data_IF_678383698078
#
_entry.id   IF_678383698078
#
_cell.length_a   1.000
_cell.length_b   1.000
_cell.length_c   1.000
_cell.angle_alpha   90.00
_cell.angle_beta   90.00
_cell.angle_gamma   90.00
#
_symmetry.space_group_name_H-M   'P 1'
#
loop_
_entity.id
_entity.type
_entity.pdbx_description
1 polymer ?
#
# COMPACT_ATOMS: atom_id res chain seq x y z
N UNK A 1 -35.02 28.07 -4.36
CA UNK A 1 -33.97 27.85 -3.95
C UNK A 1 -32.87 27.20 -3.13
N UNK A 2 -33.83 26.55 -2.40
CA UNK A 2 -33.79 24.83 -1.67
C UNK A 2 -32.82 23.76 -2.54
N UNK A 3 -33.35 23.73 -3.79
CA UNK A 3 -33.08 22.34 -4.32
C UNK A 3 -31.61 22.66 -5.28
N UNK A 4 -31.23 24.06 -5.86
CA UNK A 4 -30.15 24.65 -5.72
C UNK A 4 -28.41 24.36 -5.18
N UNK A 5 -29.47 24.52 -3.95
CA UNK A 5 -27.93 24.53 -2.46
C UNK A 5 -28.09 22.52 -2.69
N UNK A 6 -28.85 21.77 -2.84
CA UNK A 6 -28.76 20.57 -2.42
C UNK A 6 -28.02 19.48 -3.89
N UNK A 7 -28.09 20.18 -4.58
CA UNK A 7 -27.27 20.19 -6.51
C UNK A 7 -25.77 20.18 -6.09
N UNK A 8 -25.56 21.71 -5.43
CA UNK A 8 -24.24 22.14 -5.29
C UNK A 8 -23.40 21.16 -3.57
N UNK A 9 -24.28 21.27 -2.65
CA UNK A 9 -23.38 20.29 -1.86
C UNK A 9 -23.21 18.64 -2.20
N UNK A 10 -24.43 18.28 -3.03
CA UNK A 10 -23.94 16.69 -4.12
C UNK A 10 -22.84 16.84 -4.38
N UNK A 11 -22.53 17.95 -5.29
CA UNK A 11 -21.35 17.99 -6.56
C UNK A 11 -20.31 18.52 -5.68
N UNK A 12 -20.04 19.19 -4.32
CA UNK A 12 -19.37 19.99 -3.76
C UNK A 12 -18.34 18.65 -3.14
N UNK A 13 -19.84 17.56 -2.57
CA UNK A 13 -18.97 16.45 -1.62
C UNK A 13 -18.38 15.51 -3.12
N UNK A 14 -18.42 15.40 -4.03
CA UNK A 14 -18.52 14.36 -5.17
C UNK A 14 -16.80 14.99 -4.93
N UNK A 15 -16.58 16.21 -5.51
CA UNK A 15 -15.41 16.85 -6.10
C UNK A 15 -13.92 16.92 -4.51
N UNK A 16 -14.90 16.84 -3.39
CA UNK A 16 -14.22 16.82 -2.24
C UNK A 16 -13.68 15.31 -2.12
N UNK A 17 -14.37 14.67 -2.29
CA UNK A 17 -13.89 13.12 -2.32
C UNK A 17 -13.14 12.64 -2.88
N UNK A 18 -13.03 13.34 -5.04
CA UNK A 18 -11.88 13.04 -5.93
C UNK A 18 -10.45 13.75 -5.89
N UNK A 19 -10.36 15.06 -4.85
CA UNK A 19 -9.28 15.81 -4.72
C UNK A 19 -8.37 14.87 -3.47
N UNK A 20 -9.39 14.20 -2.45
CA UNK A 20 -9.08 13.09 -1.24
C UNK A 20 -8.29 12.15 -1.97
N UNK A 21 -8.76 11.71 -3.00
CA UNK A 21 -8.40 10.14 -3.38
C UNK A 21 -7.12 10.43 -4.35
N UNK A 22 -6.90 11.85 -5.16
CA UNK A 22 -5.68 12.54 -5.30
C UNK A 22 -4.66 12.71 -4.00
N UNK A 23 -5.00 13.22 -3.46
CA UNK A 23 -4.33 13.45 -1.98
C UNK A 23 -3.58 11.99 -1.38
N UNK A 24 -4.41 11.12 -1.03
CA UNK A 24 -4.24 9.57 -0.79
C UNK A 24 -2.73 9.22 -1.31
N UNK A 25 -2.77 9.60 -3.12
CA UNK A 25 -1.69 9.48 -3.64
C UNK A 25 -0.61 10.01 -4.02
N UNK A 26 -0.73 10.97 -4.61
CA UNK A 26 0.48 12.16 -4.93
C UNK A 26 0.55 12.92 -3.86
N UNK A 27 -0.20 13.17 -2.53
CA UNK A 27 0.18 13.79 -1.69
C UNK A 27 1.08 12.92 -0.43
N UNK A 28 0.48 11.92 -0.19
CA UNK A 28 1.00 10.95 0.34
C UNK A 28 2.56 10.62 -0.27
N UNK A 29 2.29 10.25 -1.64
CA UNK A 29 4.41 10.17 -2.39
C UNK A 29 4.99 12.14 -2.28
N UNK A 30 4.74 12.89 -2.36
CA UNK A 30 4.87 14.23 -1.91
C UNK A 30 5.59 14.46 -0.41
N UNK A 31 4.78 14.04 0.47
CA UNK A 31 4.94 14.04 1.94
C UNK A 31 5.68 12.60 1.96
N UNK A 32 6.13 11.81 1.39
CA UNK A 32 7.39 10.82 1.45
C UNK A 32 8.92 11.15 0.85
N UNK A 33 8.36 12.15 -0.06
CA UNK A 33 9.48 12.39 -0.86
C UNK A 33 10.25 13.87 0.19
N UNK A 34 9.33 14.86 0.67
CA UNK A 34 9.74 15.65 1.41
C UNK A 34 10.30 15.01 2.57
N UNK A 35 10.00 13.64 3.42
CA UNK A 35 10.53 13.14 4.52
C UNK A 35 12.10 12.22 4.23
N UNK A 36 12.10 12.01 3.23
CA UNK A 36 13.62 11.54 2.37
C UNK A 36 14.40 13.08 2.14
N UNK A 37 13.87 13.91 1.90
CA UNK A 37 14.65 15.09 2.05
C UNK A 37 15.25 16.14 3.13
N UNK A 38 14.62 15.58 4.19
CA UNK A 38 14.66 16.42 5.23
C UNK A 38 15.27 14.91 6.30
N UNK A 39 15.00 14.04 6.53
CA UNK A 39 15.43 12.93 7.01
C UNK A 39 16.65 11.95 6.69
N UNK A 40 16.33 11.85 5.41
CA UNK A 40 17.57 11.33 4.27
C UNK A 40 17.22 9.56 4.54
N UNK A 41 17.75 8.59 4.02
CA UNK A 41 17.55 7.62 3.86
C UNK A 41 18.35 6.85 5.34
N UNK A 42 17.63 5.66 5.98
CA UNK A 42 18.08 4.90 7.08
C UNK A 42 19.21 3.56 6.60
N UNK A 43 20.45 4.44 6.55
CA UNK A 43 21.53 3.67 6.22
C UNK A 43 22.22 2.59 7.17
N UNK A 44 22.69 1.67 6.94
CA UNK A 44 23.25 0.45 7.88
C UNK A 44 24.06 1.35 8.72
N UNK A 45 24.20 1.34 9.89
CA UNK A 45 25.29 1.70 10.67
C UNK A 45 26.34 1.12 10.81
N UNK A 46 26.83 -0.07 10.23
CA UNK A 46 28.27 -1.02 10.15
C UNK A 46 28.19 -1.21 8.33
N UNK A 47 27.78 -0.54 7.84
CA UNK A 47 27.33 -1.06 6.18
C UNK A 47 26.76 -2.05 5.80
N UNK A 48 27.14 -2.63 4.64
CA UNK A 48 26.36 -3.82 4.13
C UNK A 48 28.14 -4.95 4.41
N UNK A 49 27.54 -6.08 4.97
CA UNK A 49 28.74 -7.30 4.98
C UNK A 49 28.76 -7.88 4.03
N UNK A 50 28.09 -7.68 3.02
CA UNK A 50 28.24 -8.48 1.63
C UNK A 50 27.98 -10.21 2.07
N UNK A 51 27.67 -10.13 3.06
CA UNK A 51 26.90 -11.78 3.55
C UNK A 51 25.44 -11.65 3.37
N UNK A 52 24.88 -12.42 1.97
CA UNK A 52 23.53 -12.76 1.98
C UNK A 52 22.70 -13.67 2.87
N UNK A 53 21.23 -13.69 3.41
CA UNK A 53 20.88 -14.48 3.98
C UNK A 53 19.41 -14.55 3.13
N UNK A 54 18.77 -15.86 3.13
CA UNK A 54 17.77 -16.09 2.35
C UNK A 54 16.87 -15.13 2.99
N UNK A 55 15.94 -14.48 3.31
CA UNK A 55 14.69 -13.97 4.02
C UNK A 55 13.33 -14.82 3.43
N UNK A 56 12.94 -14.56 1.91
CA UNK A 56 11.94 -15.00 1.14
C UNK A 56 12.39 -16.34 -0.25
N UNK A 57 11.97 -17.23 0.08
CA UNK A 57 11.41 -17.81 -0.70
C UNK A 57 11.14 -17.29 -2.39
N UNK A 58 11.84 -17.76 -3.24
CA UNK A 58 11.60 -17.28 -5.21
C UNK A 58 10.09 -17.19 -4.54
N UNK A 59 9.37 -18.19 -4.14
CA UNK A 59 7.85 -18.53 -4.21
C UNK A 59 7.07 -17.10 -3.65
N UNK A 60 7.98 -16.97 -2.69
CA UNK A 60 6.96 -15.64 -2.08
C UNK A 60 7.47 -14.18 -2.87
N UNK A 61 8.33 -14.85 -3.43
CA UNK A 61 8.81 -12.84 -4.11
C UNK A 61 8.27 -13.42 -5.73
N UNK A 62 8.19 -14.06 -6.38
CA UNK A 62 7.07 -14.81 -7.17
C UNK A 62 5.67 -13.96 -7.17
N UNK A 63 5.16 -14.89 -5.84
CA UNK A 63 3.36 -14.31 -5.54
C UNK A 63 3.20 -12.88 -5.18
N UNK A 64 4.28 -12.44 -4.45
CA UNK A 64 4.47 -10.82 -3.97
C UNK A 64 4.11 -10.11 -5.32
N UNK A 65 4.99 -10.10 -6.59
CA UNK A 65 5.26 -9.48 -7.97
C UNK A 65 3.57 -9.55 -8.53
N UNK A 66 3.35 -11.04 -8.61
CA UNK A 66 1.83 -11.58 -9.11
C UNK A 66 1.05 -10.42 -8.57
N UNK A 67 0.61 -10.46 -7.16
CA UNK A 67 -0.45 -9.58 -6.79
C UNK A 67 0.32 -8.08 -6.84
N UNK A 68 1.35 -7.58 -6.64
CA UNK A 68 1.49 -6.23 -6.32
C UNK A 68 1.57 -5.49 -7.54
N UNK A 69 2.04 -5.89 -9.10
CA UNK A 69 1.80 -5.60 -10.49
C UNK A 69 0.35 -4.95 -10.79
N UNK A 70 -1.08 -5.85 -10.57
CA UNK A 70 -2.18 -5.74 -10.76
C UNK A 70 -2.75 -4.61 -9.81
N UNK A 71 -2.00 -5.03 -8.48
CA UNK A 71 -2.39 -3.84 -7.20
C UNK A 71 -2.12 -1.97 -7.75
N UNK A 72 -0.73 -2.05 -8.16
CA UNK A 72 -0.31 -0.65 -8.52
C UNK A 72 -1.37 -0.19 -9.97
N UNK A 73 -1.95 -1.25 -11.22
CA UNK A 73 -2.92 -0.67 -12.04
C UNK A 73 -4.52 -0.50 -11.72
N UNK A 74 -4.53 -1.33 -10.34
CA UNK A 74 -6.18 -0.92 -10.43
C UNK A 74 -5.92 0.38 -9.11
N UNK A 75 -4.36 0.70 -8.22
CA UNK A 75 -4.58 2.00 -7.52
C UNK A 75 -4.56 2.90 -8.84
N UNK A 76 -3.34 3.19 -9.56
CA UNK A 76 -3.25 4.22 -10.82
C UNK A 76 -4.57 4.43 -11.84
N UNK A 77 -5.31 3.27 -12.17
CA UNK A 77 -6.28 2.94 -13.00
C UNK A 77 -7.50 3.85 -12.00
N UNK A 78 -7.78 3.22 -10.97
CA UNK A 78 -8.98 4.13 -10.00
C UNK A 78 -8.86 5.14 -9.64
N UNK A 79 -7.86 5.94 -9.21
CA UNK A 79 -7.79 7.41 -9.31
C UNK A 79 -8.09 8.30 -10.78
N UNK A 80 -7.32 8.10 -11.62
CA UNK A 80 -8.43 8.42 -12.86
C UNK A 80 -9.76 7.98 -13.30
N UNK A 81 -10.46 6.76 -13.00
CA UNK A 81 -11.74 6.73 -12.70
C UNK A 81 -12.67 7.80 -11.51
N UNK A 82 -12.14 7.55 -10.55
CA UNK A 82 -13.31 8.44 -9.43
C UNK A 82 -12.44 9.94 -9.26
N UNK A 83 -11.24 10.38 -9.86
CA UNK A 83 -11.04 11.86 -9.73
C UNK A 83 -10.48 12.03 -10.96
N UNK A 84 -10.95 11.68 -12.37
CA UNK A 84 -10.47 11.96 -13.89
C UNK A 84 -11.40 13.01 -13.85
N UNK A 85 -12.23 13.45 -13.91
CA UNK A 85 -13.14 14.82 -13.49
C UNK A 85 -12.37 16.40 -13.15
N UNK A 86 -11.71 16.05 -12.05
CA UNK A 86 -10.78 17.07 -11.48
C UNK A 86 -9.27 17.03 -12.29
N UNK A 87 -9.20 16.23 -12.55
CA UNK A 87 -7.79 16.06 -13.23
C UNK A 87 -7.51 16.44 -14.64
N UNK A 88 -8.97 16.19 -15.09
CA UNK A 88 -8.98 16.64 -16.68
C UNK A 88 -10.26 17.49 -17.06
N UNK A 89 -10.51 18.27 -17.97
CA UNK A 89 -11.32 19.01 -18.04
C UNK A 89 -12.24 18.06 -18.62
N UNK A 90 -13.40 17.93 -18.05
CA UNK A 90 -14.48 17.19 -18.35
C UNK A 90 -15.30 17.12 -19.55
N UNK A 91 -15.35 16.19 -20.29
CA UNK A 91 -15.70 15.87 -21.50
C UNK A 91 -15.25 16.18 -23.04
N UNK A 92 -13.01 16.74 -22.48
CA UNK A 92 -12.64 16.77 -23.40
C UNK A 92 -12.61 15.13 -23.89
N UNK A 93 -12.39 15.04 -25.09
CA UNK A 93 -11.72 13.63 -25.53
C UNK A 93 -10.38 13.15 -24.81
N UNK A 94 -9.55 13.80 -24.50
CA UNK A 94 -8.43 13.31 -23.44
C UNK A 94 -8.96 12.58 -22.11
N UNK A 95 -10.03 13.27 -21.01
CA UNK A 95 -10.55 12.93 -20.18
C UNK A 95 -11.44 11.61 -20.70
N UNK A 96 -12.48 11.27 -21.87
CA UNK A 96 -12.68 9.98 -22.17
C UNK A 96 -12.05 8.61 -22.62
N UNK A 97 -10.78 9.27 -23.01
CA UNK A 97 -10.32 8.42 -23.82
C UNK A 97 -9.03 7.98 -22.27
N UNK A 98 -9.18 8.84 -21.27
CA UNK A 98 -7.96 8.21 -20.13
C UNK A 98 -9.09 7.48 -19.53
N UNK A 99 -10.83 8.17 -18.95
CA UNK A 99 -11.13 7.07 -18.32
C UNK A 99 -11.35 5.88 -18.60
N UNK A 100 -12.20 5.44 -20.24
CA UNK A 100 -12.69 4.79 -20.88
C UNK A 100 -10.92 3.50 -20.48
N UNK A 101 -10.03 4.12 -20.92
CA UNK A 101 -8.21 2.91 -20.88
C UNK A 101 -8.22 2.57 -19.75
N UNK A 102 -8.46 3.15 -18.20
CA UNK A 102 -8.42 3.02 -16.98
C UNK A 102 -9.69 2.17 -16.62
N UNK A 103 -10.60 2.20 -17.06
CA UNK A 103 -11.92 1.30 -17.23
C UNK A 103 -10.90 -0.42 -17.45
N UNK A 104 -10.84 -0.47 -18.68
CA UNK A 104 -10.49 -1.75 -18.95
C UNK A 104 -9.46 -2.55 -18.55
N UNK A 105 -8.35 -1.41 -18.22
CA UNK A 105 -7.24 -1.91 -17.28
C UNK A 105 -7.84 -2.20 -15.79
N UNK A 106 -8.15 -1.72 -15.23
CA UNK A 106 -8.84 -1.91 -13.63
C UNK A 106 -9.29 -3.31 -14.11
N UNK A 107 -10.49 -3.18 -14.86
CA UNK A 107 -11.37 -4.50 -14.94
C UNK A 107 -10.39 -5.80 -15.53
N UNK A 108 -8.93 -5.50 -15.98
CA UNK A 108 -8.19 -6.83 -16.43
C UNK A 108 -7.25 -6.80 -15.51
N UNK A 109 -7.20 -6.22 -14.45
CA UNK A 109 -6.10 -6.25 -13.45
C UNK A 109 -6.86 -6.95 -11.84
N UNK A 110 -8.11 -7.13 -11.83
CA UNK A 110 -9.27 -7.39 -10.89
C UNK A 110 -8.89 -8.68 -10.12
N UNK A 111 -8.74 -9.60 -11.44
CA UNK A 111 -9.32 -11.08 -10.79
C UNK A 111 -7.84 -11.50 -10.57
N UNK A 112 -5.93 -10.96 -11.34
CA UNK A 112 -5.04 -11.50 -11.18
C UNK A 112 -4.57 -10.74 -9.43
N UNK A 113 -4.71 -9.37 -9.34
CA UNK A 113 -4.92 -8.99 -7.90
C UNK A 113 -5.94 -9.82 -6.44
N UNK A 114 -6.91 -10.00 -7.23
CA UNK A 114 -7.53 -11.05 -5.86
C UNK A 114 -7.02 -12.56 -5.81
N UNK A 115 -6.39 -13.10 -6.44
CA UNK A 115 -5.88 -14.36 -7.00
C UNK A 115 -4.23 -13.83 -5.43
N UNK A 116 -3.72 -12.75 -6.20
CA UNK A 116 -2.63 -12.70 -5.75
C UNK A 116 -2.63 -12.38 -4.07
N UNK A 117 -3.30 -11.44 -3.92
CA UNK A 117 -3.34 -10.88 -2.97
C UNK A 117 -4.29 -11.95 -1.65
N UNK A 118 -5.01 -12.77 -1.91
CA UNK A 118 -5.45 -13.76 -1.27
C UNK A 118 -4.37 -14.97 -0.58
N UNK A 119 -3.47 -15.14 -1.86
CA UNK A 119 -2.28 -16.39 -1.99
C UNK A 119 -1.40 -15.76 -0.47
N UNK A 120 -1.12 -14.46 -1.18
CA UNK A 120 0.05 -13.74 0.07
C UNK A 120 -0.77 -13.83 1.34
N UNK A 121 -2.23 -13.17 1.67
CA UNK A 121 -2.87 -13.14 3.37
C UNK A 121 -2.46 -15.07 3.61
N UNK A 122 -3.39 -15.51 2.68
CA UNK A 122 -3.39 -16.87 3.66
C UNK A 122 -1.06 -17.58 3.60
N UNK A 123 -0.46 -17.17 2.97
CA UNK A 123 0.79 -17.56 2.74
C UNK A 123 1.48 -17.01 4.25
N UNK A 124 1.35 -15.66 4.56
CA UNK A 124 1.73 -14.60 5.36
C UNK A 124 1.56 -14.38 6.72
N UNK A 125 0.22 -14.70 6.82
CA UNK A 125 -0.44 -13.83 8.21
C UNK A 125 0.02 -14.34 9.44
N UNK A 126 1.05 -15.89 9.80
CA UNK A 126 1.28 -16.10 10.48
C UNK A 126 2.81 -15.72 11.03
N UNK A 127 3.41 -14.69 9.87
CA UNK A 127 4.79 -13.74 10.22
C UNK A 127 3.99 -12.35 10.25
N UNK A 128 2.87 -11.74 10.63
CA UNK A 128 2.09 -10.37 10.61
C UNK A 128 1.73 -10.41 11.77
N UNK A 129 1.88 -11.21 12.72
CA UNK A 129 0.89 -10.96 14.24
C UNK A 129 2.11 -10.14 15.19
N UNK A 130 1.04 -9.32 15.53
CA UNK A 130 1.45 -8.22 16.66
C UNK A 130 1.94 -8.79 17.62
N UNK A 131 3.02 -8.24 18.47
CA UNK A 131 4.01 -8.62 19.48
C UNK A 131 4.14 -7.16 20.39
N UNK A 132 4.37 -8.16 21.55
CA UNK A 132 4.55 -6.48 22.56
C UNK A 132 5.85 -6.12 22.30
N UNK A 133 6.57 -6.54 21.73
CA UNK A 133 7.74 -4.88 20.79
C UNK A 133 7.58 -4.19 20.12
N UNK A 134 6.19 -4.60 19.47
CA UNK A 134 5.89 -3.61 18.40
C UNK A 134 5.48 -2.53 19.25
N UNK A 135 4.64 -2.40 20.10
CA UNK A 135 4.46 -0.88 20.58
C UNK A 135 5.87 0.08 21.07
N UNK A 136 7.12 -0.56 21.48
CA UNK A 136 8.49 -0.39 21.39
C UNK A 136 8.83 0.26 19.80
N UNK A 137 8.34 -0.38 18.84
CA UNK A 137 9.20 -0.11 17.12
C UNK A 137 7.97 1.10 17.04
N UNK A 138 6.87 1.05 17.41
CA UNK A 138 5.82 2.24 16.79
C UNK A 138 6.00 3.71 17.82
N UNK A 139 6.64 3.42 19.04
CA UNK A 139 7.01 4.77 19.94
C UNK A 139 8.14 5.62 19.26
N UNK A 140 9.21 4.37 18.64
CA UNK A 140 10.57 4.65 18.03
C UNK A 140 10.36 5.09 16.54
N UNK A 141 9.02 4.81 15.74
CA UNK A 141 8.70 4.77 14.32
C UNK A 141 9.82 4.04 13.61
N UNK A 142 10.13 3.22 13.78
CA UNK A 142 10.91 2.43 13.41
C UNK A 142 12.38 2.66 13.33
N UNK A 143 13.05 3.39 14.41
CA UNK A 143 14.01 3.60 14.25
C UNK A 143 14.65 4.64 12.53
N UNK A 144 13.77 5.14 11.90
CA UNK A 144 13.80 5.41 10.67
C UNK A 144 14.13 7.33 10.58
N UNK A 145 13.48 7.62 12.19
CA UNK A 145 14.38 8.94 12.31
C UNK A 145 15.46 9.04 12.12
N UNK A 146 16.58 10.14 11.68
CA UNK A 146 17.51 10.33 11.71
C UNK A 146 18.41 11.28 12.85
N UNK A 147 17.22 11.99 13.44
CA UNK A 147 17.35 13.18 14.55
C UNK A 147 17.78 12.31 15.53
N UNK A 148 18.58 12.94 16.20
CA UNK A 148 18.83 12.56 17.81
C UNK A 148 19.68 11.43 17.98
N UNK A 149 19.80 10.65 19.05
CA UNK A 149 20.05 9.49 19.20
C UNK A 149 19.50 8.32 18.33
N UNK A 150 20.47 7.38 17.49
CA UNK A 150 19.84 6.10 16.79
C UNK A 150 19.60 5.08 17.55
N UNK A 151 18.43 4.86 17.09
CA UNK A 151 17.42 3.64 18.15
C UNK A 151 17.07 2.31 16.86
N UNK A 152 16.94 1.62 16.81
CA UNK A 152 16.77 0.51 16.35
C UNK A 152 15.88 -0.36 17.00
N UNK A 153 14.93 -0.40 17.55
CA UNK A 153 13.85 -1.38 18.10
C UNK A 153 14.01 -2.90 17.28
N UNK A 154 13.52 -3.14 18.77
CA UNK A 154 13.63 -4.91 18.28
C UNK A 154 12.16 -5.19 17.22
N UNK A 155 13.07 -6.27 16.36
CA UNK A 155 11.73 -6.36 15.26
C UNK A 155 12.13 -7.90 14.81
N UNK A 156 10.95 -8.88 15.11
CA UNK A 156 11.16 -10.12 14.44
C UNK A 156 11.08 -10.11 12.45
N UNK A 157 10.60 -11.40 12.43
CA UNK A 157 10.75 -11.69 11.10
C UNK A 157 9.83 -10.58 9.91
N UNK A 158 8.95 -9.57 10.24
CA UNK A 158 8.27 -8.81 10.12
C UNK A 158 8.42 -7.56 11.31
N UNK A 159 8.54 -6.58 11.19
CA UNK A 159 9.05 -5.12 11.68
C UNK A 159 6.98 -4.77 12.38
N UNK A 160 7.36 -3.97 13.30
CA UNK A 160 5.81 -3.31 13.53
C UNK A 160 5.48 -2.77 11.88
N UNK A 161 6.02 -2.04 11.23
CA UNK A 161 5.49 -1.59 10.18
C UNK A 161 4.71 -2.65 8.96
N UNK A 162 5.83 -3.57 8.50
CA UNK A 162 5.05 -4.48 7.63
C UNK A 162 4.26 -5.22 8.36
N UNK A 163 4.14 -5.26 9.45
CA UNK A 163 2.64 -6.08 10.14
C UNK A 163 1.51 -5.21 9.73
N UNK A 164 1.68 -3.88 10.17
CA UNK A 164 0.70 -2.72 10.02
C UNK A 164 -0.10 -3.03 8.74
N UNK A 165 0.66 -2.95 7.73
CA UNK A 165 0.74 -3.18 6.32
C UNK A 165 -0.05 -4.03 6.01
N UNK A 166 0.34 -5.32 6.57
CA UNK A 166 -0.44 -6.18 6.55
C UNK A 166 -1.66 -6.83 6.46
N UNK A 167 -2.23 -5.72 8.08
CA UNK A 167 -3.56 -6.26 8.57
C UNK A 167 -4.32 -4.87 7.88
N UNK A 168 -3.50 -3.80 7.47
CA UNK A 168 -4.42 -2.66 6.83
C UNK A 168 -4.90 -2.89 5.36
N UNK A 169 -4.09 -3.68 4.45
CA UNK A 169 -4.16 -4.59 3.56
C UNK A 169 -4.58 -5.21 3.74
N UNK A 170 -4.75 -6.26 4.17
CA UNK A 170 -6.01 -7.49 3.95
C UNK A 170 -7.40 -7.17 4.81
N UNK A 171 -7.68 -5.82 5.70
CA UNK A 171 -8.98 -5.46 5.88
C UNK A 171 -9.34 -5.06 4.81
N UNK A 172 -8.78 -4.15 4.26
CA UNK A 172 -9.00 -3.18 2.70
C UNK A 172 -9.23 -4.11 1.97
N UNK A 173 -8.64 -4.97 1.51
CA UNK A 173 -8.51 -5.89 0.48
C UNK A 173 -9.88 -6.78 0.05
N UNK A 174 -10.33 -7.39 1.77
CA UNK A 174 -11.60 -7.87 2.11
C UNK A 174 -12.83 -6.83 1.45
N UNK A 175 -12.59 -5.53 1.78
CA UNK A 175 -13.65 -4.77 1.33
C UNK A 175 -13.77 -4.15 0.15
N UNK A 176 -12.77 -3.99 -0.85
CA UNK A 176 -12.41 -3.46 -1.99
C UNK A 176 -12.68 -5.09 -3.15
N UNK A 177 -12.45 -6.34 -2.35
CA UNK A 177 -12.82 -7.51 -3.06
C UNK A 177 -14.68 -7.91 -3.07
N UNK A 178 -14.95 -7.12 -2.02
CA UNK A 178 -16.50 -7.39 -1.91
C UNK A 178 -16.90 -6.38 -2.38
N UNK A 179 -16.97 -4.77 -2.72
CA UNK A 179 -16.99 -3.90 -3.32
C UNK A 179 -17.12 -3.78 -4.63
N UNK A 180 -16.08 -4.35 -4.74
CA UNK A 180 -15.27 -4.29 -6.45
C UNK A 180 -16.22 -5.44 -7.14
N UNK A 181 -16.78 -6.32 -7.04
CA UNK A 181 -16.84 -7.47 -7.16
C UNK A 181 -18.83 -7.27 -7.34
N UNK A 182 -19.23 -6.61 -6.31
CA UNK A 182 -20.61 -5.55 -6.53
C UNK A 182 -20.47 -4.83 -7.40
N UNK A 183 -19.61 -4.03 -7.72
CA UNK A 183 -20.08 -2.78 -9.09
C UNK A 183 -19.40 -3.41 -10.44
N UNK A 184 -18.64 -4.95 -10.76
CA UNK A 184 -18.32 -5.48 -11.60
C UNK A 184 -19.12 -6.06 -12.17
N UNK A 185 -19.85 -6.69 -11.13
CA UNK A 185 -21.48 -7.54 -11.85
C UNK A 185 -22.32 -6.82 -11.36
N UNK A 186 -23.14 -6.07 -11.98
CA UNK A 186 -24.48 -5.64 -12.15
C UNK A 186 -25.70 -6.30 -11.31
N UNK A 187 -25.73 -7.71 -11.83
CA UNK A 187 -26.42 -8.81 -11.16
C UNK A 187 -26.37 -9.01 -9.90
N UNK A 188 -25.33 -9.26 -9.30
CA UNK A 188 -24.77 -9.15 -7.59
C UNK A 188 -24.87 -7.20 -7.26
N UNK A 189 -25.28 -6.39 -7.87
CA UNK A 189 -25.32 -5.28 -7.44
C UNK A 189 -26.37 -4.55 -6.27
N UNK A 190 -26.03 -4.35 -5.08
CA UNK A 190 -27.35 -3.81 -4.38
C UNK A 190 -28.44 -2.84 -5.07
N UNK A 191 -29.76 -2.93 -4.13
CA UNK A 191 -30.50 -1.55 -5.36
C UNK A 191 -29.84 -0.69 -5.41
N UNK A 192 -30.67 0.51 -5.80
CA UNK A 192 -29.84 2.07 -6.32
C UNK A 192 -29.88 2.50 -5.34
N UNK A 193 -30.25 2.35 -3.81
CA UNK A 193 -30.28 3.03 -2.81
C UNK A 193 -29.17 2.53 -2.07
N UNK A 194 -28.52 1.43 -2.33
CA UNK A 194 -27.20 0.97 -1.09
C UNK A 194 -26.42 1.38 -2.49
N UNK A 195 -26.25 1.54 -4.05
CA UNK A 195 -25.09 1.60 -4.54
C UNK A 195 -24.28 3.16 -3.95
N UNK A 196 -24.55 4.08 -3.33
CA UNK A 196 -23.59 5.11 -3.32
C UNK A 196 -22.41 4.65 -1.45
N UNK A 197 -22.97 4.02 -1.01
CA UNK A 197 -22.29 3.31 -0.02
C UNK A 197 -21.79 2.04 -0.35
N UNK A 198 -21.65 1.16 -0.94
CA UNK A 198 -20.80 0.64 -2.20
C UNK A 198 -19.94 1.44 -2.78
N UNK A 199 -20.01 2.37 -3.74
CA UNK A 199 -18.86 3.23 -4.11
C UNK A 199 -17.96 3.86 -3.10
N UNK A 200 -18.51 4.21 -1.87
CA UNK A 200 -18.06 5.00 -0.77
C UNK A 200 -17.07 4.46 -0.48
N UNK A 201 -17.32 3.09 0.20
CA UNK A 201 -16.58 2.24 0.99
C UNK A 201 -15.26 1.84 -0.20
N UNK A 202 -15.70 1.40 -0.97
CA UNK A 202 -14.56 1.33 -2.40
C UNK A 202 -13.69 2.31 -2.55
N UNK A 203 -13.74 3.20 -2.78
CA UNK A 203 -13.26 4.71 -2.57
C UNK A 203 -12.14 5.09 -1.41
N UNK A 204 -13.02 4.70 0.02
CA UNK A 204 -12.40 4.76 0.79
C UNK A 204 -11.16 3.65 1.59
N UNK A 205 -11.32 2.67 0.97
CA UNK A 205 -10.63 1.67 0.78
C UNK A 205 -9.43 1.56 0.23
N UNK A 206 -10.09 1.90 -1.04
CA UNK A 206 -8.91 2.33 -2.36
C UNK A 206 -7.64 3.42 -1.57
N UNK A 207 -8.12 4.73 -0.90
CA UNK A 207 -7.34 5.82 -0.83
C UNK A 207 -6.39 5.05 0.49
N UNK A 208 -6.87 4.46 1.41
CA UNK A 208 -5.89 3.48 2.14
C UNK A 208 -5.46 2.67 2.00
N UNK A 209 -5.53 2.02 0.71
CA UNK A 209 -4.53 0.88 -0.38
C UNK A 209 -3.32 1.78 -1.05
N UNK A 210 -3.79 2.67 -1.69
CA UNK A 210 -2.84 3.67 -2.12
C UNK A 210 -2.03 4.71 -1.29
N UNK A 211 -2.30 5.25 -0.54
CA UNK A 211 -1.75 5.58 0.53
C UNK A 211 -0.30 4.41 1.36
N UNK A 212 -1.20 4.34 1.68
CA UNK A 212 -0.20 2.92 2.28
C UNK A 212 0.73 2.06 1.54
N UNK A 213 0.31 1.86 0.01
CA UNK A 213 1.02 1.33 -1.12
C UNK A 213 2.63 2.35 -1.19
N UNK A 214 2.48 3.34 -1.19
CA UNK A 214 3.30 4.37 -1.47
C UNK A 214 4.14 4.49 -0.38
N UNK A 215 3.92 4.51 0.61
CA UNK A 215 4.50 4.30 1.92
C UNK A 215 5.70 3.29 2.06
N UNK A 216 4.64 2.20 1.69
CA UNK A 216 5.84 0.37 1.56
C UNK A 216 6.16 0.94 0.20
N UNK A 217 6.23 0.87 -0.94
CA UNK A 217 6.89 1.33 -1.79
C UNK A 217 8.79 2.35 -1.56
N UNK A 218 8.47 3.11 -0.49
CA UNK A 218 9.22 4.46 -0.24
C UNK A 218 10.10 3.44 0.92
N UNK A 219 9.51 2.82 2.16
CA UNK A 219 10.04 2.21 3.06
C UNK A 219 10.89 1.05 2.15
N UNK A 220 10.40 0.24 1.31
CA UNK A 220 11.42 -0.75 0.48
C UNK A 220 12.53 -0.82 -0.04
N UNK A 221 12.37 0.80 -1.25
CA UNK A 221 13.41 1.06 -2.02
C UNK A 221 13.89 2.50 -1.28
N UNK A 222 13.55 2.95 -0.91
CA UNK A 222 14.45 4.50 -0.95
C UNK A 222 15.10 4.37 0.75
N UNK A 223 13.81 4.54 1.61
CA UNK A 223 14.21 4.56 3.26
C UNK A 223 14.66 3.33 3.65
N UNK A 224 14.72 2.58 3.89
CA UNK A 224 15.66 1.31 4.44
C UNK A 224 16.89 0.71 3.30
N UNK A 225 17.82 1.22 3.31
CA UNK A 225 19.03 1.10 2.62
C UNK A 225 18.85 -0.29 2.48
N UNK A 226 19.20 -1.11 1.61
CA UNK A 226 19.00 -2.22 1.19
C UNK A 226 17.89 -3.41 1.24
N UNK A 227 16.62 -2.73 1.99
CA UNK A 227 15.29 -3.33 1.64
C UNK A 227 14.69 -4.01 -0.20
N UNK A 228 15.38 -3.34 -0.83
CA UNK A 228 14.44 -3.67 -2.08
C UNK A 228 15.11 -5.17 -2.83
N UNK A 229 16.05 -5.53 -2.23
CA UNK A 229 16.71 -7.24 -2.81
C UNK A 229 16.16 -8.39 -1.73
N UNK A 230 14.92 -8.02 -0.41
CA UNK A 230 14.17 -8.87 0.32
C UNK A 230 12.92 -9.38 -0.76
N UNK A 231 12.41 -8.31 -2.20
CA UNK A 231 11.76 -8.74 -2.71
C UNK A 231 12.01 -9.05 -4.43
N UNK A 232 13.35 -8.88 -4.32
CA UNK A 232 13.88 -8.99 -6.52
C UNK A 232 14.55 -10.29 -6.13
N UNK A 233 15.63 -10.68 -5.14
CA UNK A 233 15.96 -11.80 -5.33
C UNK A 233 15.58 -12.81 -3.45
N UNK A 234 14.77 -12.42 -3.04
CA UNK A 234 14.48 -13.19 -1.42
C UNK A 234 15.19 -13.05 -0.86
N UNK A 235 16.24 -12.37 -0.98
CA UNK A 235 17.82 -12.31 0.27
C UNK A 235 18.15 -11.14 1.05
N UNK A 236 18.77 -10.90 1.91
CA UNK A 236 19.17 -9.48 2.79
C UNK A 236 20.12 -9.41 3.13
N UNK A 237 21.05 -8.29 3.19
CA UNK A 237 22.86 -8.33 3.82
C UNK A 237 22.58 -8.74 5.42
N UNK A 238 23.12 -9.54 5.88
CA UNK A 238 23.55 -10.23 7.10
C UNK A 238 23.28 -8.50 8.50
N UNK A 239 23.89 -7.71 7.90
CA UNK A 239 24.20 -6.42 8.46
C UNK A 239 22.64 -5.46 9.05
N UNK A 240 22.12 -5.60 7.54
CA UNK A 240 20.78 -5.01 7.43
C UNK A 240 19.86 -6.29 8.24
N UNK A 241 19.88 -7.58 8.09
CA UNK A 241 19.05 -8.77 8.79
C UNK A 241 19.21 -8.05 10.93
N UNK A 242 20.54 -8.34 10.80
CA UNK A 242 20.77 -7.49 12.87
C UNK A 242 20.05 -6.43 12.95
N UNK A 243 20.55 -5.22 12.19
CA UNK A 243 19.69 -3.86 12.66
C UNK A 243 18.12 -3.59 11.93
N UNK A 244 17.85 -4.10 11.32
CA UNK A 244 16.09 -3.69 10.91
C UNK A 244 15.47 -4.87 11.83
N UNK A 245 15.89 -6.53 11.50
CA UNK A 245 15.64 -7.86 11.92
C UNK A 245 15.79 -8.67 13.40
N UNK A 246 16.78 -8.11 14.25
CA UNK A 246 17.70 -8.58 14.94
C UNK A 246 16.76 -9.79 15.91
N UNK A 247 15.76 -9.88 16.34
CA UNK A 247 15.28 -10.89 16.55
C UNK A 247 15.16 -12.20 15.99
N UNK A 248 14.34 -11.82 14.44
CA UNK A 248 14.80 -12.80 13.77
C UNK A 248 16.08 -12.97 13.71
N UNK A 249 17.18 -12.31 13.22
CA UNK A 249 18.30 -12.93 12.79
C UNK A 249 18.60 -13.93 13.95
N UNK A 250 19.11 -13.15 15.48
CA UNK A 250 18.86 -14.39 16.26
C UNK A 250 18.11 -15.65 16.51
N UNK A 251 16.90 -15.99 15.80
CA UNK A 251 16.92 -17.07 15.38
C UNK A 251 17.62 -18.60 14.39
N UNK A 252 18.12 -17.68 13.54
CA UNK A 252 19.07 -17.87 12.45
C UNK A 252 20.46 -19.00 13.19
N UNK A 253 21.16 -18.27 14.02
CA UNK A 253 21.93 -18.65 14.78
C UNK A 253 21.64 -19.86 15.58
N UNK A 254 21.10 -19.94 16.21
CA UNK A 254 20.32 -21.03 17.07
C UNK A 254 19.70 -22.94 16.59
N UNK A 255 20.25 -22.74 15.22
CA UNK A 255 20.31 -24.29 14.70
C UNK A 255 21.84 -24.20 14.26
#
# INVERSE_FOLDING_TARGET
MEQSSIWLDILSNQSFMSWLLVGSVVGVALIMGLFVLVNGTSKLDDGFSGKLIQRWSIRSVIIHWFGAIPCLILILTGVIIGAGKVIFEPGSNSWATAVKLSATLHELAVFPFMIGAFIMVITWWKKQLFKKYDIDWFIKAGGYINFGKKQHPEAGFANGGEKLWFWVFTINFIILSSTGLMLFFPDFAPSHEYAPIVISLHIISAMAIGAFAIVHIFMATVISEGGLSNMTTGKCDENWAKQHHNRWYKTLNKK
#
